data_IF_848710163121
#
_entry.id   IF_848710163121
#
_cell.length_a   1.000
_cell.length_b   1.000
_cell.length_c   1.000
_cell.angle_alpha   90.00
_cell.angle_beta   90.00
_cell.angle_gamma   90.00
#
_symmetry.space_group_name_H-M   'P 1'
#
loop_
_entity.id
_entity.type
_entity.pdbx_description
1 polymer ?
#
# COMPACT_ATOMS: atom_id res chain seq x y z
N UNK A 1 -11.42 -5.10 47.80
CA UNK A 1 -11.49 -4.67 46.52
C UNK A 1 -11.45 -5.33 45.31
N UNK A 2 -12.60 -5.87 45.21
CA UNK A 2 -12.73 -5.99 43.43
C UNK A 2 -13.40 -4.84 42.51
N UNK A 3 -14.18 -3.97 43.80
CA UNK A 3 -14.90 -3.33 42.73
C UNK A 3 -13.95 -2.01 42.04
N UNK A 4 -12.86 -1.56 42.97
CA UNK A 4 -11.53 -0.43 42.48
C UNK A 4 -10.65 -1.59 41.52
N UNK A 5 -10.74 -2.49 41.15
CA UNK A 5 -10.39 -3.33 40.17
C UNK A 5 -11.01 -2.56 38.85
N UNK A 6 -12.24 -2.97 38.95
CA UNK A 6 -13.46 -2.63 37.67
C UNK A 6 -13.00 -1.51 37.34
N UNK A 7 -13.21 -0.38 38.41
CA UNK A 7 -13.34 1.10 38.09
C UNK A 7 -12.37 1.76 37.54
N UNK A 8 -10.66 0.99 38.07
CA UNK A 8 -9.78 1.25 37.30
C UNK A 8 -9.60 0.49 35.67
N UNK A 9 -9.62 -0.56 35.60
CA UNK A 9 -10.16 -1.30 34.03
C UNK A 9 -11.02 -0.39 33.35
N UNK A 10 -11.81 0.10 33.58
CA UNK A 10 -13.12 1.25 33.04
C UNK A 10 -12.24 2.59 32.41
N UNK A 11 -11.48 3.33 33.80
CA UNK A 11 -11.19 4.36 32.91
C UNK A 11 -10.06 4.15 32.26
N UNK A 12 -9.32 2.69 32.53
CA UNK A 12 -8.15 3.36 31.75
C UNK A 12 -8.82 3.23 30.38
N UNK A 13 -9.62 1.70 29.92
CA UNK A 13 -10.30 1.82 28.52
C UNK A 13 -11.09 3.09 28.31
N UNK A 14 -11.06 4.01 28.73
CA UNK A 14 -11.89 4.93 28.43
C UNK A 14 -10.75 5.69 28.29
N UNK A 15 -9.60 6.15 29.30
CA UNK A 15 -8.57 6.84 28.72
C UNK A 15 -8.06 6.55 27.20
N UNK A 16 -7.53 5.12 27.28
CA UNK A 16 -7.12 4.62 25.98
C UNK A 16 -8.18 5.09 24.79
N UNK A 17 -8.96 5.01 24.53
CA UNK A 17 -10.44 5.57 23.83
C UNK A 17 -9.91 6.86 22.84
N UNK A 18 -10.09 7.66 24.35
CA UNK A 18 -10.18 9.35 24.20
C UNK A 18 -9.03 9.58 23.40
N UNK A 19 -7.35 9.08 23.58
CA UNK A 19 -6.55 9.41 23.08
C UNK A 19 -6.10 8.80 22.01
N UNK A 20 -7.18 7.67 21.55
CA UNK A 20 -6.88 7.04 20.46
C UNK A 20 -8.15 7.91 19.16
N UNK A 21 -8.94 8.47 19.84
CA UNK A 21 -9.95 9.71 19.16
C UNK A 21 -8.95 11.15 18.83
N UNK A 22 -8.36 11.33 19.67
CA UNK A 22 -7.38 12.89 19.98
C UNK A 22 -6.14 12.29 19.03
N UNK A 23 -5.51 11.26 18.89
CA UNK A 23 -4.48 11.19 17.85
C UNK A 23 -4.73 11.01 16.44
N UNK A 24 -6.13 10.12 16.42
CA UNK A 24 -6.34 10.08 15.14
C UNK A 24 -7.31 12.04 14.11
N UNK A 25 -7.08 12.51 15.32
CA UNK A 25 -8.11 13.51 15.05
C UNK A 25 -7.04 14.59 13.98
N UNK A 26 -5.66 14.90 15.59
CA UNK A 26 -4.54 15.71 15.56
C UNK A 26 -3.86 15.00 14.21
N UNK A 27 -3.29 13.68 13.63
CA UNK A 27 -3.22 13.14 12.36
C UNK A 27 -3.76 13.60 11.43
N UNK A 28 -5.04 13.47 11.42
CA UNK A 28 -6.29 13.79 9.74
C UNK A 28 -5.67 14.91 9.95
N UNK A 29 -5.63 16.55 11.11
CA UNK A 29 -6.07 17.42 10.65
C UNK A 29 -3.88 18.01 10.02
N UNK A 30 -3.39 17.28 10.21
CA UNK A 30 -2.01 17.12 9.39
C UNK A 30 -1.75 17.03 7.89
N UNK A 31 -2.79 15.84 7.88
CA UNK A 31 -3.59 14.99 6.77
C UNK A 31 -3.69 16.24 5.90
N UNK A 32 -4.76 16.90 5.80
CA UNK A 32 -5.62 18.41 5.11
C UNK A 32 -4.58 19.45 5.47
N UNK A 33 -3.59 19.57 5.92
CA UNK A 33 -2.54 20.49 5.82
C UNK A 33 -1.33 20.37 4.82
N UNK A 34 -1.95 19.33 3.78
CA UNK A 34 -0.20 18.13 3.41
C UNK A 34 0.54 17.48 3.33
N UNK A 35 0.62 17.55 5.21
CA UNK A 35 1.32 16.66 5.72
C UNK A 35 1.52 15.23 5.43
N UNK A 36 2.58 14.39 4.88
CA UNK A 36 2.66 13.09 5.07
C UNK A 36 2.70 12.37 6.15
N UNK A 37 1.69 11.56 6.86
CA UNK A 37 2.11 11.30 8.45
C UNK A 37 2.80 9.82 8.07
N UNK A 38 3.08 8.92 6.63
CA UNK A 38 3.77 7.52 6.95
C UNK A 38 5.36 7.98 7.10
N UNK A 39 5.83 6.92 7.82
CA UNK A 39 7.61 7.27 7.87
C UNK A 39 7.78 7.04 6.04
N UNK A 40 7.57 5.96 5.55
CA UNK A 40 8.08 5.24 4.14
C UNK A 40 7.02 5.48 3.13
N UNK A 41 7.65 6.49 2.20
CA UNK A 41 6.58 7.48 1.03
C UNK A 41 6.75 6.07 -0.27
N UNK A 42 5.06 5.72 -1.02
CA UNK A 42 5.37 4.68 -1.80
C UNK A 42 6.65 4.81 -3.33
N UNK A 43 6.72 3.69 -3.51
CA UNK A 43 7.59 3.81 -4.80
C UNK A 43 7.24 5.04 -5.64
N UNK A 44 8.37 5.49 -6.03
CA UNK A 44 7.85 6.99 -7.31
C UNK A 44 8.26 8.15 -6.03
N UNK A 45 7.86 8.34 -5.11
CA UNK A 45 7.34 9.58 -4.07
C UNK A 45 8.68 9.43 -3.25
N UNK A 46 8.93 10.62 -2.80
CA UNK A 46 10.28 11.06 -1.59
C UNK A 46 8.87 11.94 -0.81
N UNK A 47 10.11 11.58 0.94
CA UNK A 47 9.43 13.27 1.46
C UNK A 47 10.49 14.14 1.33
N UNK A 48 9.73 14.95 1.07
CA UNK A 48 10.44 16.53 1.15
C UNK A 48 10.54 16.89 2.93
N UNK A 49 12.01 17.59 3.23
CA UNK A 49 12.19 18.46 4.62
C UNK A 49 10.67 18.86 5.04
N UNK A 50 9.85 19.36 4.62
CA UNK A 50 8.79 19.75 5.01
C UNK A 50 7.69 18.87 5.35
N UNK A 51 8.47 17.86 5.33
CA UNK A 51 7.40 16.62 5.44
C UNK A 51 6.07 16.29 4.11
N UNK A 52 6.07 16.72 3.16
CA UNK A 52 5.19 16.63 2.22
C UNK A 52 5.73 15.60 1.28
N UNK A 53 4.88 15.08 0.27
CA UNK A 53 5.37 13.81 -0.42
C UNK A 53 5.63 14.90 -1.76
N UNK A 54 6.46 14.58 -2.61
CA UNK A 54 7.09 14.26 -3.72
C UNK A 54 7.80 13.74 -4.74
N UNK A 55 7.38 13.93 -5.86
CA UNK A 55 7.91 12.85 -6.76
C UNK A 55 9.25 12.98 -6.77
N UNK A 56 9.77 11.85 -7.20
CA UNK A 56 11.58 11.15 -7.10
C UNK A 56 11.39 11.03 -8.25
N UNK A 57 12.49 11.92 -9.16
CA UNK A 57 12.52 11.81 -10.74
C UNK A 57 12.62 10.37 -11.10
N UNK A 58 13.48 10.03 -10.75
CA UNK A 58 14.18 8.30 -11.37
C UNK A 58 13.16 7.82 -11.07
N UNK A 59 12.03 7.18 -9.50
CA UNK A 59 11.78 6.18 -9.61
C UNK A 59 10.10 6.53 -10.17
N UNK A 60 9.89 8.06 -10.35
CA UNK A 60 8.62 8.33 -10.69
C UNK A 60 8.64 7.93 -12.38
N UNK A 61 9.94 8.08 -12.97
CA UNK A 61 9.77 7.71 -14.63
C UNK A 61 9.34 5.93 -14.28
N UNK A 62 9.86 5.17 -13.76
CA UNK A 62 9.75 3.59 -13.59
C UNK A 62 7.77 3.43 -13.56
N UNK A 63 7.18 4.22 -12.65
CA UNK A 63 5.69 4.05 -11.85
C UNK A 63 5.13 4.52 -13.49
N UNK A 64 5.59 5.75 -14.51
CA UNK A 64 5.04 6.24 -15.43
C UNK A 64 4.74 5.41 -16.47
N UNK A 65 6.38 4.50 -16.49
CA UNK A 65 6.73 3.13 -17.43
C UNK A 65 5.75 2.15 -17.22
N UNK A 66 5.30 1.92 -16.16
CA UNK A 66 4.42 0.85 -15.52
C UNK A 66 2.99 1.06 -15.66
N UNK A 67 2.74 2.20 -15.19
CA UNK A 67 1.28 2.67 -16.01
C UNK A 67 0.73 2.59 -17.68
N UNK A 68 2.19 2.97 -18.57
CA UNK A 68 2.19 3.01 -20.11
C UNK A 68 1.87 2.00 -20.58
N UNK A 69 2.64 0.81 -19.65
CA UNK A 69 2.80 -0.83 -20.35
C UNK A 69 1.32 -1.39 -20.16
N UNK A 70 0.50 -1.31 -18.81
CA UNK A 70 -0.37 -1.66 -18.31
C UNK A 70 -1.87 -1.00 -19.25
N UNK A 71 -1.45 0.43 -19.22
CA UNK A 71 -2.87 0.71 -20.17
C UNK A 71 -2.57 0.21 -21.75
N UNK A 72 -1.31 -0.39 -22.67
CA UNK A 72 -1.79 -0.82 -23.59
C UNK A 72 -1.77 -2.16 -23.55
N UNK A 73 -2.45 -3.07 -22.49
CA UNK A 73 -2.92 -4.21 -21.92
C UNK A 73 -1.82 -5.42 -22.03
N UNK A 74 -0.63 -4.35 -21.53
CA UNK A 74 0.66 -5.58 -20.80
C UNK A 74 0.35 -5.89 -19.62
N UNK A 75 0.29 -7.30 -19.44
CA UNK A 75 0.05 -7.89 -18.10
C UNK A 75 1.15 -7.78 -16.91
N UNK A 76 0.96 -8.11 -15.56
CA UNK A 76 1.58 -8.01 -14.48
C UNK A 76 3.01 -8.63 -14.88
N UNK A 77 3.04 -9.42 -15.10
CA UNK A 77 4.14 -10.74 -15.37
C UNK A 77 5.19 -10.04 -16.61
N UNK A 78 4.55 -9.84 -17.28
CA UNK A 78 4.87 -9.18 -19.05
C UNK A 78 5.77 -8.08 -18.68
N UNK A 79 5.72 -7.23 -17.95
CA UNK A 79 6.00 -6.04 -17.31
C UNK A 79 7.27 -6.01 -16.35
N UNK A 80 6.83 -7.22 -15.17
CA UNK A 80 7.84 -7.73 -14.49
C UNK A 80 9.37 -8.05 -15.42
N UNK A 81 8.96 -8.54 -16.85
CA UNK A 81 10.32 -9.14 -17.39
C UNK A 81 10.39 -8.22 -18.08
N UNK A 82 9.80 -7.28 -18.54
CA UNK A 82 10.66 -5.85 -19.16
C UNK A 82 11.26 -4.78 -18.33
N UNK A 83 10.83 -4.87 -16.98
CA UNK A 83 11.89 -4.11 -15.97
C UNK A 83 13.00 -4.80 -15.95
N UNK A 84 13.27 -6.10 -16.09
CA UNK A 84 14.34 -7.06 -15.80
C UNK A 84 15.21 -6.81 -16.79
N UNK A 85 14.51 -6.77 -17.41
CA UNK A 85 15.34 -6.75 -19.19
C UNK A 85 16.17 -4.95 -18.91
N UNK A 86 15.60 -4.33 -18.99
CA UNK A 86 15.92 -2.86 -18.30
C UNK A 86 16.66 -2.66 -17.56
N UNK A 87 17.13 -3.83 -16.80
CA UNK A 87 18.25 -3.55 -15.45
C UNK A 87 17.54 -2.65 -14.36
N UNK A 88 16.25 -2.51 -14.29
CA UNK A 88 15.79 -1.39 -13.57
C UNK A 88 15.42 -1.78 -11.82
N UNK A 89 16.23 -1.32 -10.94
CA UNK A 89 15.76 -1.97 -9.42
C UNK A 89 14.80 -1.81 -8.59
N UNK A 90 14.62 -3.18 -8.27
CA UNK A 90 13.12 -3.28 -7.53
C UNK A 90 12.93 -2.63 -6.58
N UNK A 91 11.54 -1.51 -5.87
CA UNK A 91 11.77 -0.61 -5.16
C UNK A 91 12.15 -1.06 -3.89
N UNK A 92 12.98 -1.99 -3.60
CA UNK A 92 13.73 -2.40 -1.97
C UNK A 92 15.25 -2.62 -2.63
N UNK A 93 15.53 -2.37 -3.46
CA UNK A 93 17.19 -1.80 -4.11
C UNK A 93 17.01 -0.78 -4.41
N UNK A 94 16.23 -0.15 -4.77
CA UNK A 94 16.41 1.39 -4.89
C UNK A 94 16.57 2.04 -3.36
N UNK A 95 15.33 1.97 -2.63
CA UNK A 95 15.61 2.49 -1.20
C UNK A 95 16.65 2.01 -0.43
N UNK A 96 17.30 0.96 -0.67
CA UNK A 96 19.12 0.83 -0.33
C UNK A 96 19.68 1.52 -0.43
N UNK A 97 19.63 1.50 -1.78
CA UNK A 97 20.94 1.92 -2.63
C UNK A 97 21.02 4.06 -2.02
N UNK A 98 19.52 4.46 -1.69
CA UNK A 98 18.98 6.08 -1.38
C UNK A 98 19.21 6.17 -0.04
N UNK A 99 20.08 4.72 0.79
CA UNK A 99 20.06 4.83 2.42
C UNK A 99 19.30 4.46 3.25
N UNK A 100 17.70 4.21 3.03
CA UNK A 100 16.70 3.95 3.63
C UNK A 100 17.23 2.29 3.56
N UNK A 101 17.56 1.78 4.63
CA UNK A 101 17.93 0.71 4.88
C UNK A 101 16.25 -0.27 5.82
N UNK A 102 15.56 0.53 5.92
CA UNK A 102 14.07 -0.43 6.18
C UNK A 102 13.31 -1.64 6.34
N UNK A 103 14.00 -2.23 5.04
CA UNK A 103 13.42 -3.63 4.60
C UNK A 103 14.52 -4.04 4.67
N UNK A 104 14.95 -5.15 4.68
CA UNK A 104 15.84 -6.76 4.86
C UNK A 104 15.90 -6.88 3.06
N UNK A 105 16.94 -6.54 2.47
CA UNK A 105 17.29 -6.45 0.80
C UNK A 105 17.75 -8.22 1.06
N UNK A 106 18.30 -8.60 1.84
CA UNK A 106 19.15 -10.02 1.74
C UNK A 106 18.02 -11.12 1.19
N UNK A 107 17.06 -10.82 1.17
CA UNK A 107 16.14 -11.82 0.73
C UNK A 107 15.20 -11.22 -0.61
N UNK A 108 15.77 -9.97 -1.19
CA UNK A 108 15.10 -9.17 -2.64
C UNK A 108 16.37 -9.92 -3.53
N UNK A 109 15.48 -10.53 -4.45
CA UNK A 109 16.20 -11.65 -5.49
C UNK A 109 16.16 -10.58 -6.46
N UNK A 110 16.72 -9.41 -6.34
CA UNK A 110 16.51 -8.55 -7.40
C UNK A 110 15.32 -8.17 -8.52
N UNK A 111 14.67 -9.16 -8.53
CA UNK A 111 13.53 -9.30 -9.30
C UNK A 111 12.37 -8.72 -9.23
N UNK A 112 11.36 -8.42 -9.76
CA UNK A 112 9.82 -7.18 -9.38
C UNK A 112 9.30 -9.08 -9.38
N UNK A 113 8.00 -8.82 -8.57
CA UNK A 113 7.25 -9.65 -8.33
C UNK A 113 5.94 -9.14 -9.26
N UNK A 114 4.96 -9.53 -9.80
CA UNK A 114 3.77 -9.27 -10.36
C UNK A 114 3.09 -8.57 -9.21
N UNK A 115 2.83 -9.08 -8.21
CA UNK A 115 1.87 -9.18 -6.76
C UNK A 115 2.41 -7.25 -6.36
N UNK A 116 3.85 -6.87 -6.48
CA UNK A 116 4.74 -5.61 -6.65
C UNK A 116 3.83 -4.69 -7.50
N UNK A 117 4.19 -5.01 -8.78
CA UNK A 117 3.25 -4.59 -10.19
C UNK A 117 1.64 -3.94 -9.92
N UNK A 118 0.60 -4.89 -9.10
CA UNK A 118 -0.44 -4.46 -9.28
C UNK A 118 -0.59 -4.27 -7.87
N UNK A 119 0.33 -4.36 -7.00
CA UNK A 119 -0.15 -2.90 -5.64
C UNK A 119 0.76 -1.29 -6.15
N UNK A 120 1.80 -1.37 -7.04
CA UNK A 120 1.55 -0.09 -7.71
C UNK A 120 0.29 0.35 -8.82
N UNK A 121 -0.47 -0.24 -9.44
CA UNK A 121 -1.29 -0.36 -10.27
C UNK A 121 -2.38 -0.03 -9.28
N UNK A 122 -2.79 -0.44 -8.24
CA UNK A 122 -4.21 -0.69 -7.92
C UNK A 122 -3.71 0.80 -6.60
N UNK A 123 -2.86 1.32 -6.77
CA UNK A 123 -2.89 2.63 -5.59
C UNK A 123 -2.83 3.87 -6.08
N UNK A 124 -3.98 4.50 -5.60
CA UNK A 124 -4.26 5.60 -6.14
C UNK A 124 -4.01 6.86 -5.47
N UNK A 125 -3.23 6.91 -4.68
CA UNK A 125 -2.15 8.13 -4.14
C UNK A 125 -1.45 8.40 -5.41
N UNK A 126 -1.00 7.64 -6.63
CA UNK A 126 -0.41 7.91 -7.90
C UNK A 126 -0.92 8.88 -8.87
N UNK A 127 -2.23 9.13 -8.02
CA UNK A 127 -3.06 10.28 -9.17
C UNK A 127 -3.12 11.72 -7.91
N UNK A 128 -2.46 12.31 -7.29
CA UNK A 128 -2.29 13.01 -6.19
C UNK A 128 -3.56 12.95 -5.26
N UNK A 129 -4.08 12.10 -4.55
CA UNK A 129 -4.97 11.82 -3.67
C UNK A 129 -4.87 11.02 -2.91
N UNK A 130 -4.56 11.45 -1.41
CA UNK A 130 -4.07 10.94 -0.49
C UNK A 130 -5.45 9.79 0.27
N UNK A 131 -5.42 8.64 0.59
CA UNK A 131 -6.40 7.63 1.08
C UNK A 131 -5.65 7.36 2.60
N UNK A 132 -6.69 7.68 3.11
CA UNK A 132 -6.42 7.52 4.61
C UNK A 132 -7.48 6.32 5.52
N UNK A 133 -7.31 5.76 6.45
CA UNK A 133 -8.50 5.14 7.13
C UNK A 133 -9.49 3.93 6.63
N UNK A 134 -8.57 3.29 5.44
CA UNK A 134 -9.20 2.11 4.91
C UNK A 134 -9.16 0.99 5.90
N UNK A 135 -8.55 0.50 6.66
CA UNK A 135 -8.64 -0.24 7.68
C UNK A 135 -9.17 0.27 9.28
N UNK A 136 -9.96 -0.36 10.07
CA UNK A 136 -9.99 -0.33 11.97
C UNK A 136 -9.69 -1.87 12.43
N UNK A 137 -8.71 -1.58 13.64
CA UNK A 137 -8.74 -2.65 14.36
C UNK A 137 -9.53 -2.90 14.97
N UNK A 138 -9.80 -4.51 14.97
CA UNK A 138 -11.20 -4.55 15.52
C UNK A 138 -11.49 -4.39 17.44
N UNK A 139 -10.45 -4.56 17.60
CA UNK A 139 -10.51 -3.87 19.17
C UNK A 139 -9.06 -3.44 19.64
N UNK A 140 -9.52 -2.86 20.70
CA UNK A 140 -8.78 -1.91 21.07
C UNK A 140 -7.35 -2.95 21.59
N UNK A 141 -6.04 -2.28 21.05
CA UNK A 141 -4.73 -3.22 21.67
C UNK A 141 -4.89 -4.78 20.67
N UNK A 142 -5.66 -4.61 19.90
CA UNK A 142 -5.91 -6.38 19.42
C UNK A 142 -4.74 -5.67 17.33
N UNK A 143 -4.38 -6.97 16.88
CA UNK A 143 -3.54 -6.84 15.72
C UNK A 143 -4.47 -6.96 14.67
N UNK A 144 -5.35 -7.31 14.55
CA UNK A 144 -6.83 -8.01 13.64
C UNK A 144 -6.69 -6.64 12.70
N UNK A 145 -6.79 -6.38 12.05
CA UNK A 145 -7.28 -5.38 11.04
C UNK A 145 -8.24 -5.79 10.26
N UNK A 146 -9.25 -5.20 10.27
CA UNK A 146 -10.44 -5.47 8.48
C UNK A 146 -10.84 -4.04 7.91
N UNK A 147 -10.83 -4.02 6.95
CA UNK A 147 -11.03 -3.23 5.46
C UNK A 147 -12.35 -2.66 6.03
N UNK A 148 -12.28 -1.45 5.96
CA UNK A 148 -13.50 -0.64 5.86
C UNK A 148 -14.27 -0.55 4.41
N UNK A 149 -15.58 -0.34 4.95
CA UNK A 149 -16.58 0.42 3.54
C UNK A 149 -15.33 1.58 3.09
N UNK A 150 -15.72 1.94 1.57
CA UNK A 150 -15.10 2.94 0.81
C UNK A 150 -15.81 4.56 1.62
N UNK A 151 -16.84 4.22 2.03
CA UNK A 151 -17.54 5.55 2.18
C UNK A 151 -17.26 6.29 3.75
N UNK A 152 -16.31 5.27 4.74
CA UNK A 152 -15.64 5.03 5.63
C UNK A 152 -14.25 5.58 5.53
N UNK A 153 -13.58 6.28 4.38
CA UNK A 153 -12.20 6.49 4.09
C UNK A 153 -12.19 8.04 4.09
N UNK A 154 -11.15 8.39 4.41
CA UNK A 154 -10.70 9.84 4.15
C UNK A 154 -10.09 10.02 2.86
N UNK A 155 -10.13 10.50 1.75
CA UNK A 155 -10.23 10.62 0.88
C UNK A 155 -9.53 12.12 0.85
N UNK A 156 -8.26 12.71 0.44
CA UNK A 156 -8.16 14.60 0.36
C UNK A 156 -7.65 14.32 -1.19
N UNK A 157 -7.95 14.57 -1.67
CA UNK A 157 -7.85 15.46 -2.92
C UNK A 157 -6.53 16.05 -3.47
N UNK A 158 -5.74 16.25 -4.42
CA UNK A 158 -4.93 17.32 -4.70
C UNK A 158 -3.50 17.52 -3.37
N UNK A 159 -3.51 16.03 -2.56
CA UNK A 159 -2.49 16.35 -1.65
C UNK A 159 -0.95 16.73 -2.11
N UNK A 160 -0.99 15.72 -3.21
CA UNK A 160 0.56 16.10 -3.67
C UNK A 160 0.32 15.73 -5.00
N UNK A 161 2.00 16.52 -5.71
CA UNK A 161 1.63 15.97 -7.29
C UNK A 161 1.60 14.66 -8.33
N UNK A 162 0.51 14.29 -8.42
CA UNK A 162 0.30 13.38 -9.68
C UNK A 162 1.46 13.46 -10.27
N UNK A 163 1.68 11.86 -10.18
CA UNK A 163 2.72 10.94 -11.30
C UNK A 163 2.14 10.70 -12.04
N UNK A 164 1.06 10.21 -12.25
CA UNK A 164 -0.18 9.46 -13.33
C UNK A 164 -1.16 10.35 -13.55
N UNK A 165 -1.71 10.64 -14.45
CA UNK A 165 -2.95 11.16 -14.95
C UNK A 165 -4.37 10.61 -14.58
N UNK A 166 -5.32 10.87 -13.91
CA UNK A 166 -6.41 9.93 -13.51
C UNK A 166 -7.04 9.42 -14.50
N UNK A 167 -6.97 9.69 -15.66
CA UNK A 167 -7.59 9.09 -17.06
C UNK A 167 -6.91 8.20 -17.35
N UNK A 168 -5.28 8.00 -17.09
CA UNK A 168 -4.48 7.19 -17.20
C UNK A 168 -4.44 5.92 -16.12
N UNK A 169 -4.99 6.46 -15.11
CA UNK A 169 -5.21 5.63 -13.99
C UNK A 169 -6.10 4.71 -14.59
N UNK A 170 -7.71 5.22 -14.20
CA UNK A 170 -9.26 4.76 -14.29
C UNK A 170 -9.01 3.74 -15.58
N UNK A 171 -7.95 4.47 -17.19
CA UNK A 171 -7.99 3.01 -18.23
C UNK A 171 -7.26 1.23 -17.39
N UNK A 172 -6.52 2.17 -16.52
CA UNK A 172 -5.83 0.68 -16.41
C UNK A 172 -6.93 -0.25 -15.32
N UNK A 173 -7.12 0.84 -14.67
CA UNK A 173 -8.75 -0.12 -13.74
C UNK A 173 -9.39 -0.97 -14.34
N UNK A 174 -10.17 -0.37 -15.45
CA UNK A 174 -11.21 -0.82 -15.80
C UNK A 174 -9.91 -2.32 -16.71
N UNK A 175 -9.32 -2.00 -17.45
CA UNK A 175 -8.33 -3.07 -17.96
C UNK A 175 -8.36 -4.55 -17.02
N UNK A 176 -7.98 -4.21 -15.96
CA UNK A 176 -7.79 -5.62 -15.11
C UNK A 176 -8.71 -5.44 -14.61
N UNK A 177 -9.97 -5.50 -14.31
CA UNK A 177 -11.30 -5.84 -13.92
C UNK A 177 -11.47 -6.78 -15.12
N UNK A 178 -11.35 -6.53 -16.37
CA UNK A 178 -11.53 -7.56 -17.66
C UNK A 178 -10.72 -9.03 -16.74
N UNK A 179 -9.51 -8.81 -16.48
CA UNK A 179 -8.67 -10.03 -16.65
C UNK A 179 -8.98 -10.47 -15.12
N UNK A 180 -9.79 -9.89 -14.24
CA UNK A 180 -9.86 -10.76 -13.10
C UNK A 180 -11.38 -11.75 -13.26
N UNK A 181 -10.53 -13.15 -13.61
CA UNK A 181 -11.36 -14.31 -13.63
C UNK A 181 -12.34 -14.59 -12.26
N UNK A 182 -13.58 -14.47 -12.67
CA UNK A 182 -14.12 -15.10 -11.13
C UNK A 182 -13.44 -16.16 -10.94
N UNK A 183 -13.33 -16.61 -9.77
CA UNK A 183 -12.64 -17.62 -8.72
C UNK A 183 -12.89 -18.65 -9.49
N UNK A 184 -11.96 -19.81 -10.25
CA UNK A 184 -12.05 -21.09 -10.66
C UNK A 184 -12.50 -21.83 -9.36
N UNK A 185 -13.78 -22.66 -9.43
CA UNK A 185 -13.88 -23.39 -8.44
C UNK A 185 -12.71 -24.41 -7.92
N UNK A 186 -12.45 -24.24 -6.83
CA UNK A 186 -11.58 -25.00 -6.31
C UNK A 186 -11.30 -26.41 -6.96
N UNK A 187 -10.58 -26.67 -7.62
CA UNK A 187 -10.50 -27.76 -8.14
C UNK A 187 -10.14 -29.26 -6.86
N UNK A 188 -10.80 -30.43 -6.34
CA UNK A 188 -10.58 -30.93 -5.44
C UNK A 188 -9.26 -32.15 -6.26
N UNK A 189 -8.72 -32.41 -6.03
CA UNK A 189 -7.29 -33.07 -6.64
C UNK A 189 -7.06 -34.09 -5.66
N UNK A 190 -7.24 -35.76 -5.96
CA UNK A 190 -7.23 -36.70 -5.50
C UNK A 190 -6.12 -36.68 -4.13
N UNK A 191 -4.81 -36.13 -4.68
CA UNK A 191 -3.72 -36.21 -3.84
C UNK A 191 -3.61 -34.97 -3.27
N UNK A 192 -4.41 -34.53 -2.96
CA UNK A 192 -4.47 -32.95 -2.09
C UNK A 192 -3.87 -33.36 -0.74
N UNK A 193 -3.05 -33.20 0.11
CA UNK A 193 -2.60 -33.25 1.29
C UNK A 193 -2.18 -34.29 1.37
N UNK A 194 -1.87 -35.32 0.62
CA UNK A 194 -1.60 -36.61 0.47
C UNK A 194 -0.17 -36.89 -0.07
N UNK A 195 0.65 -35.94 -0.70
CA UNK A 195 2.05 -35.69 -1.16
C UNK A 195 2.59 -35.60 -0.04
N UNK A 196 3.91 -36.03 0.39
CA UNK A 196 4.60 -35.56 1.77
C UNK A 196 6.00 -35.42 0.60
N UNK A 197 7.26 -34.61 1.34
CA UNK A 197 8.61 -35.03 0.80
C UNK A 197 9.09 -36.16 1.32
N UNK A 198 9.18 -36.73 1.08
CA UNK A 198 11.00 -38.04 1.74
C UNK A 198 11.77 -37.79 1.86
N UNK A 199 12.02 -36.23 2.15
CA UNK A 199 13.40 -35.95 2.54
C UNK A 199 13.30 -35.44 4.25
#
# INVERSE_FOLDING_TARGET
GGMDVAFKYLISEYYSRDMSIKTKSAKYAKMQRGEYQSKICPYGYRKSADGRMEPDPEAAAVVQLIFQLAAVGINATAITRELFRRNIHTPGQYKAAHGNHTHDISRCHGIWSASTILRILEDERYTGVYVIGKRAVLEVGGTRSRLKDRESWYIIPDHHPAIVEKAVFDTVQASQLRFSQPNKKKRDYPLKGKAFCGC
#
